data_IF_467288950013
#
_entry.id   IF_467288950013
#
_cell.length_a   1.000
_cell.length_b   1.000
_cell.length_c   1.000
_cell.angle_alpha   90.00
_cell.angle_beta   90.00
_cell.angle_gamma   90.00
#
_symmetry.space_group_name_H-M   'P 1'
#
loop_
_entity.id
_entity.type
_entity.pdbx_description
1 polymer ?
#
# COMPACT_ATOMS: atom_id res chain seq x y z
N UNK A 1 -2.79 15.70 -2.94
CA UNK A 1 -1.97 15.10 -2.86
C UNK A 1 -0.94 14.86 -1.40
N UNK A 2 -0.39 15.73 -0.75
CA UNK A 2 0.18 16.12 0.55
C UNK A 2 -0.55 15.57 1.40
N UNK A 3 -1.73 16.23 1.74
CA UNK A 3 -2.73 15.64 2.96
C UNK A 3 -3.07 14.44 2.68
N UNK A 4 -3.20 13.66 1.77
CA UNK A 4 -3.68 12.19 1.40
C UNK A 4 -2.68 11.34 2.07
N UNK A 5 -1.36 11.70 1.42
CA UNK A 5 -0.50 11.01 2.14
C UNK A 5 -0.15 10.88 3.08
N UNK A 6 -0.29 12.53 4.13
CA UNK A 6 -0.11 12.21 5.94
C UNK A 6 -1.48 11.34 6.14
N UNK A 7 -3.06 11.62 5.87
CA UNK A 7 -3.46 10.76 5.79
C UNK A 7 -3.51 9.52 5.78
N UNK A 8 -2.97 9.26 4.59
CA UNK A 8 -2.56 7.33 4.38
C UNK A 8 -1.38 6.79 5.34
N UNK A 9 -0.42 7.82 5.87
CA UNK A 9 0.54 7.26 6.59
C UNK A 9 0.14 7.38 8.34
N UNK A 10 -1.07 8.08 8.78
CA UNK A 10 -1.86 8.05 9.96
C UNK A 10 -3.06 6.50 9.33
N UNK A 11 -3.27 6.01 8.65
CA UNK A 11 -3.96 4.72 8.63
C UNK A 11 -3.33 3.86 8.32
N UNK A 12 -1.85 4.26 7.98
CA UNK A 12 -1.24 2.59 8.08
C UNK A 12 -0.59 2.93 9.27
N UNK A 13 -0.64 4.02 10.44
CA UNK A 13 0.33 3.81 11.34
C UNK A 13 -0.50 3.24 12.36
N UNK A 14 -1.76 3.41 12.21
CA UNK A 14 -3.12 2.82 12.88
C UNK A 14 -2.92 1.71 12.87
N UNK A 15 -3.00 1.31 11.80
CA UNK A 15 -3.36 -0.25 11.21
C UNK A 15 -2.03 -1.37 11.89
N UNK A 16 -0.65 -1.21 11.78
CA UNK A 16 0.36 -1.57 12.34
C UNK A 16 0.25 -1.38 13.57
N UNK A 17 -0.09 -0.08 14.66
CA UNK A 17 -0.32 -0.41 15.91
C UNK A 17 -1.21 -1.60 16.29
N UNK A 18 -2.38 -1.80 15.49
CA UNK A 18 -3.48 -2.80 15.74
C UNK A 18 -3.23 -4.02 15.73
N UNK A 19 -2.29 -4.32 14.23
CA UNK A 19 -2.15 -5.59 13.86
C UNK A 19 -0.34 -6.18 14.23
N UNK A 20 0.00 -5.47 13.95
CA UNK A 20 2.31 -5.86 14.11
C UNK A 20 2.63 -4.44 15.10
N UNK A 21 2.01 -4.25 16.22
CA UNK A 21 2.92 -3.21 16.89
C UNK A 21 4.51 -3.40 17.29
N UNK A 22 5.04 -4.51 17.77
CA UNK A 22 6.36 -4.64 17.82
C UNK A 22 6.77 -4.90 15.92
N UNK A 23 5.80 -4.36 15.14
CA UNK A 23 7.00 -4.32 13.53
C UNK A 23 7.47 -2.30 13.41
N UNK A 24 6.83 -1.70 14.26
CA UNK A 24 6.72 -0.34 13.81
C UNK A 24 7.85 0.16 13.76
N UNK A 25 8.72 0.52 12.49
CA UNK A 25 9.82 0.86 11.89
C UNK A 25 10.66 0.61 11.77
N UNK A 26 10.50 -0.89 11.94
CA UNK A 26 11.68 -2.15 11.91
C UNK A 26 12.39 -2.37 10.99
N UNK A 27 12.43 -2.43 9.84
CA UNK A 27 13.12 -1.73 8.99
C UNK A 27 14.00 -0.78 8.86
N UNK A 28 12.94 0.53 8.65
CA UNK A 28 13.86 1.47 8.84
C UNK A 28 15.11 1.51 9.93
N UNK A 29 14.91 0.80 10.57
CA UNK A 29 15.81 1.23 12.17
C UNK A 29 16.81 -0.09 12.00
N UNK A 30 16.60 -1.18 11.61
CA UNK A 30 17.68 -2.53 11.56
C UNK A 30 18.55 -2.07 9.81
N UNK A 31 17.57 -1.73 9.27
CA UNK A 31 18.09 -1.33 7.64
C UNK A 31 18.29 -0.76 6.76
N UNK A 32 18.20 0.15 7.13
CA UNK A 32 18.06 1.91 6.74
C UNK A 32 18.24 1.84 5.22
N UNK A 33 18.97 0.98 4.66
CA UNK A 33 19.71 1.50 3.29
C UNK A 33 18.43 0.73 2.55
N UNK A 34 18.30 -0.76 3.02
CA UNK A 34 17.13 -1.53 2.48
C UNK A 34 16.01 -0.86 2.40
N UNK A 35 15.52 0.28 3.22
CA UNK A 35 14.19 0.77 3.12
C UNK A 35 14.15 2.18 2.09
N UNK A 36 15.60 2.42 2.03
CA UNK A 36 15.79 2.94 0.52
C UNK A 36 15.99 2.82 -1.03
N UNK A 37 16.17 1.77 -0.75
CA UNK A 37 16.20 0.19 -1.91
C UNK A 37 14.79 -0.14 -2.33
N UNK A 38 13.99 -0.43 -1.03
CA UNK A 38 13.06 -0.81 -0.88
C UNK A 38 11.95 0.11 -1.40
N UNK A 39 12.08 1.50 -1.18
CA UNK A 39 11.21 2.70 -1.43
C UNK A 39 11.61 3.40 -2.96
N UNK A 40 12.39 3.17 -3.65
CA UNK A 40 12.93 3.56 -4.62
C UNK A 40 12.17 1.93 -5.60
N UNK A 41 12.86 1.04 -5.52
CA UNK A 41 12.85 -0.65 -6.34
C UNK A 41 11.64 -0.25 -6.49
N UNK A 42 10.56 -0.12 -5.11
CA UNK A 42 9.24 -0.40 -5.42
C UNK A 42 8.59 0.77 -5.92
N UNK A 43 8.56 1.75 -6.33
CA UNK A 43 8.18 3.16 -6.97
C UNK A 43 8.59 2.63 -8.40
N UNK A 44 9.57 2.34 -8.59
CA UNK A 44 9.91 2.26 -10.30
C UNK A 44 9.41 1.11 -10.67
N UNK A 45 9.71 -0.61 -10.44
CA UNK A 45 9.53 -1.70 -10.59
C UNK A 45 7.97 -2.05 -10.19
N UNK A 46 7.22 -1.45 -9.43
CA UNK A 46 6.34 -2.17 -8.62
C UNK A 46 5.05 -0.98 -9.33
N UNK A 47 5.07 0.17 -8.20
CA UNK A 47 3.90 1.29 -8.71
C UNK A 47 3.81 2.04 -9.94
N UNK A 48 4.96 2.18 -10.67
CA UNK A 48 4.90 2.54 -11.70
C UNK A 48 3.93 1.56 -13.42
N UNK A 49 4.73 0.48 -12.69
CA UNK A 49 3.77 -0.58 -14.13
C UNK A 49 2.19 -0.72 -14.09
N UNK A 50 2.26 -0.41 -12.22
CA UNK A 50 0.42 -0.70 -11.93
C UNK A 50 -0.16 0.76 -12.09
N UNK A 51 0.30 1.58 -12.29
CA UNK A 51 -0.17 2.91 -12.50
C UNK A 51 -0.62 3.34 -14.33
N UNK A 52 0.31 2.48 -14.48
CA UNK A 52 0.16 2.48 -16.34
C UNK A 52 -1.03 1.84 -16.59
N UNK A 53 -1.13 0.39 -16.28
CA UNK A 53 -1.98 -0.11 -16.03
C UNK A 53 -3.32 0.24 -15.81
N UNK A 54 -3.52 0.66 -14.38
CA UNK A 54 -4.76 0.53 -13.84
C UNK A 54 -4.79 1.81 -13.71
N UNK A 55 -4.45 3.15 -14.48
CA UNK A 55 -4.53 4.44 -14.38
C UNK A 55 -4.56 5.20 -15.82
N UNK A 56 -3.27 4.93 -16.36
CA UNK A 56 -3.68 5.59 -17.53
C UNK A 56 -3.80 4.14 -19.06
N UNK A 57 -4.19 3.15 -18.81
CA UNK A 57 -4.71 2.18 -19.47
C UNK A 57 -6.07 2.18 -19.41
N UNK A 58 -6.53 1.62 -18.02
CA UNK A 58 -8.04 1.80 -17.55
C UNK A 58 -8.77 3.26 -18.01
N UNK A 59 -8.03 4.02 -18.01
CA UNK A 59 -8.94 5.52 -18.12
C UNK A 59 -9.28 5.41 -19.69
N UNK A 60 -8.48 5.21 -20.54
CA UNK A 60 -8.18 5.32 -21.46
C UNK A 60 -9.17 3.89 -22.47
N UNK A 61 -9.08 3.09 -21.92
CA UNK A 61 -10.29 2.02 -22.02
C UNK A 61 -11.47 2.27 -21.91
N UNK A 62 -11.38 2.77 -20.59
CA UNK A 62 -13.01 3.09 -19.88
C UNK A 62 -13.66 4.00 -20.75
N UNK A 63 -13.02 5.25 -20.96
CA UNK A 63 -13.21 6.46 -21.49
C UNK A 63 -14.11 5.94 -23.28
N UNK A 64 -13.37 5.41 -23.96
CA UNK A 64 -13.31 4.68 -25.43
C UNK A 64 -14.77 3.88 -25.17
N UNK A 65 -14.94 3.08 -24.05
CA UNK A 65 -16.50 2.52 -23.74
C UNK A 65 -17.51 3.42 -23.37
N UNK A 66 -17.11 4.56 -23.00
CA UNK A 66 -18.21 5.79 -22.70
C UNK A 66 -18.49 5.90 -21.32
N UNK A 67 -17.65 5.65 -20.60
CA UNK A 67 -18.06 4.90 -18.96
C UNK A 67 -17.80 7.08 -18.32
N UNK A 68 -19.05 7.00 -17.90
CA UNK A 68 -18.42 8.29 -16.60
C UNK A 68 -17.36 8.57 -15.72
N UNK A 69 -17.02 9.23 -15.41
CA UNK A 69 -15.62 9.16 -13.79
C UNK A 69 -15.97 8.31 -12.98
N UNK A 70 -17.20 8.20 -12.47
CA UNK A 70 -17.45 7.14 -11.21
C UNK A 70 -17.49 5.72 -11.93
N UNK A 71 -18.06 5.36 -12.56
CA UNK A 71 -17.69 3.49 -12.90
C UNK A 71 -16.27 3.10 -13.24
N UNK A 72 -15.59 4.48 -14.15
CA UNK A 72 -14.35 4.24 -14.44
C UNK A 72 -13.26 4.16 -13.06
N UNK A 73 -13.82 4.81 -12.03
CA UNK A 73 -12.76 4.56 -11.25
C UNK A 73 -13.10 3.38 -10.26
N UNK A 74 -14.34 3.68 -9.97
CA UNK A 74 -15.06 2.04 -9.39
C UNK A 74 -14.27 0.86 -10.09
N UNK A 75 -14.26 0.47 -11.46
CA UNK A 75 -14.06 -0.53 -12.14
C UNK A 75 -12.13 -0.83 -12.13
N UNK A 76 -11.62 0.45 -12.35
CA UNK A 76 -10.55 0.75 -11.92
C UNK A 76 -9.41 0.16 -10.85
N UNK A 77 -10.50 0.60 -9.84
CA UNK A 77 -10.30 0.17 -8.20
C UNK A 77 -10.35 -0.68 -7.75
N UNK A 78 -11.77 -1.53 -8.33
CA UNK A 78 -12.19 -2.96 -7.93
C UNK A 78 -10.74 -3.90 -8.42
N UNK A 79 -10.10 -4.18 -10.19
CA UNK A 79 -9.52 -4.17 -10.53
C UNK A 79 -8.07 -4.15 -9.57
N UNK A 80 -7.63 -3.52 -9.46
CA UNK A 80 -6.44 -2.59 -8.54
C UNK A 80 -6.94 -3.82 -7.30
N UNK A 81 -7.52 -3.58 -6.93
CA UNK A 81 -7.98 -3.91 -5.12
C UNK A 81 -7.81 -5.46 -5.42
N UNK A 82 -8.40 -6.21 -6.04
CA UNK A 82 -8.49 -7.72 -6.33
C UNK A 82 -7.02 -7.93 -6.81
N UNK A 83 -6.18 -7.60 -7.46
CA UNK A 83 -4.44 -7.99 -7.48
C UNK A 83 -3.91 -8.49 -6.28
N UNK A 84 -4.58 -7.62 -5.33
CA UNK A 84 -3.89 -7.82 -4.27
C UNK A 84 -4.04 -8.83 -3.16
N UNK A 85 -5.63 -9.60 -3.44
CA UNK A 85 -5.65 -10.89 -3.04
C UNK A 85 -4.43 -11.52 -2.85
N UNK A 86 -3.53 -11.47 -3.95
CA UNK A 86 -2.22 -12.69 -4.02
C UNK A 86 -1.84 -12.71 -2.58
N UNK A 87 -1.36 -11.45 -1.76
CA UNK A 87 -1.05 -11.14 -0.78
C UNK A 87 -1.53 -11.98 0.29
N UNK A 88 -3.14 -12.73 0.26
CA UNK A 88 -3.20 -13.49 0.79
C UNK A 88 -4.37 -12.41 2.13
N UNK A 89 -4.55 -11.32 1.99
CA UNK A 89 -4.87 -10.20 2.65
C UNK A 89 -6.36 -9.73 2.83
N UNK A 90 -7.48 -10.25 2.88
CA UNK A 90 -8.55 -8.92 2.47
C UNK A 90 -8.81 -7.77 2.92
N UNK A 91 -7.90 -7.31 3.84
CA UNK A 91 -7.64 -5.73 4.22
C UNK A 91 -6.63 -4.99 3.36
N UNK A 92 -5.56 -5.78 2.39
CA UNK A 92 -4.95 -5.54 1.31
C UNK A 92 -5.87 -5.28 0.28
N UNK A 93 -7.05 -5.45 -0.14
CA UNK A 93 -7.42 -5.89 -1.04
C UNK A 93 -8.73 -4.44 -0.80
N UNK A 94 -8.97 -4.19 0.32
CA UNK A 94 -10.42 -3.19 0.88
C UNK A 94 -9.39 -2.03 0.48
N UNK A 95 -8.10 -1.94 1.43
CA UNK A 95 -7.23 -0.78 1.23
C UNK A 95 -6.35 -0.28 -0.13
N UNK A 96 -6.09 -1.19 -1.15
CA UNK A 96 -5.72 -0.82 -2.14
C UNK A 96 -7.21 -0.43 -2.98
N UNK A 97 -8.37 -1.42 -3.03
CA UNK A 97 -9.62 -0.49 -3.46
C UNK A 97 -9.68 1.35 -2.81
N UNK A 98 -9.75 1.03 -1.98
CA UNK A 98 -9.96 2.73 -1.25
C UNK A 98 -9.03 3.58 -2.05
N UNK A 99 -7.44 3.10 -2.09
CA UNK A 99 -6.37 3.97 -2.74
C UNK A 99 -6.82 4.01 -4.30
N UNK A 100 -6.98 3.07 -4.68
CA UNK A 100 -6.90 3.19 -6.13
C UNK A 100 -8.22 4.18 -6.43
N UNK A 101 -9.29 4.16 -6.14
CA UNK A 101 -10.85 5.36 -6.22
C UNK A 101 -9.49 7.16 -5.40
N UNK A 102 -9.16 6.89 -4.92
CA UNK A 102 -8.13 8.36 -4.62
C UNK A 102 -7.37 8.14 -5.48
N UNK A 103 -6.48 7.52 -6.46
CA UNK A 103 -5.41 7.78 -7.04
C UNK A 103 -5.80 7.72 -8.53
N UNK A 104 -7.27 7.00 -8.87
CA UNK A 104 -7.90 7.34 -10.23
C UNK A 104 -8.52 8.84 -10.67
N UNK A 105 -8.53 9.42 -9.32
CA UNK A 105 -9.16 10.82 -9.06
C UNK A 105 -7.84 11.56 -9.47
N UNK A 106 -6.78 11.37 -8.91
CA UNK A 106 -5.46 12.00 -9.58
C UNK A 106 -5.19 12.06 -10.82
N UNK A 107 -5.12 10.84 -10.75
CA UNK A 107 -5.08 10.58 -12.71
C UNK A 107 -5.91 11.49 -13.33
N UNK A 108 -7.73 11.16 -13.10
CA UNK A 108 -8.19 12.26 -14.34
C UNK A 108 -8.45 13.41 -13.98
N UNK A 109 -7.26 13.87 -12.79
CA UNK A 109 -7.74 15.65 -12.50
C UNK A 109 -6.67 16.52 -13.33
N UNK A 110 -5.45 14.81 -13.01
CA UNK A 110 -4.24 16.04 -13.77
C UNK A 110 -3.53 15.43 -14.78
N UNK A 111 -4.06 13.98 -15.37
CA UNK A 111 -3.93 13.30 -16.65
C UNK A 111 -2.02 13.55 -16.84
N UNK A 112 -1.89 13.29 -15.35
CA UNK A 112 -0.11 12.57 -15.44
C UNK A 112 0.05 11.33 -14.49
N UNK A 113 0.59 10.34 -15.17
CA UNK A 113 1.52 9.36 -14.88
C UNK A 113 2.51 9.62 -13.46
N UNK A 114 2.99 10.28 -13.97
CA UNK A 114 3.94 11.11 -12.71
C UNK A 114 3.02 11.56 -11.01
N UNK A 115 2.52 12.25 -11.39
CA UNK A 115 1.73 12.46 -10.75
C UNK A 115 0.73 11.38 -9.87
N UNK A 116 0.47 10.95 -10.02
CA UNK A 116 -0.23 9.45 -9.32
C UNK A 116 1.19 8.67 -9.12
N UNK A 117 1.94 8.59 -9.78
CA UNK A 117 3.03 7.30 -9.33
C UNK A 117 3.86 8.04 -8.25
N UNK A 118 4.05 9.33 -7.82
CA UNK A 118 4.49 9.36 -6.86
C UNK A 118 3.97 9.51 -5.51
N UNK A 119 1.77 9.70 -5.78
CA UNK A 119 0.90 9.74 -5.14
C UNK A 119 1.37 8.20 -3.88
N UNK A 120 0.91 7.29 -5.55
CA UNK A 120 0.96 6.05 -4.93
C UNK A 120 2.19 5.20 -4.06
N UNK A 121 3.29 5.98 -4.30
CA UNK A 121 4.49 5.69 -4.13
C UNK A 121 4.87 5.83 -2.73
N UNK A 122 3.93 7.36 -2.64
CA UNK A 122 4.04 7.95 -1.08
C UNK A 122 3.70 6.53 -0.26
N UNK A 123 1.83 6.17 -0.95
CA UNK A 123 1.58 5.80 0.03
C UNK A 123 2.15 4.13 0.63
N UNK A 124 2.75 3.54 -0.98
CA UNK A 124 3.31 2.37 -0.41
C UNK A 124 4.59 2.79 0.53
N UNK A 125 5.49 3.39 0.78
CA UNK A 125 6.35 3.69 1.34
C UNK A 125 5.68 3.79 2.52
N UNK A 126 4.63 4.49 3.39
CA UNK A 126 4.15 4.17 4.24
C UNK A 126 3.96 2.63 4.90
N UNK A 127 3.41 1.56 3.89
CA UNK A 127 3.28 0.39 4.10
C UNK A 127 4.63 -0.09 4.72
N UNK A 128 5.82 0.02 4.02
CA UNK A 128 7.09 -0.51 4.11
C UNK A 128 8.07 -0.15 5.04
N UNK A 129 7.63 1.19 5.21
CA UNK A 129 8.52 2.17 6.55
C UNK A 129 8.08 1.71 7.55
N UNK A 130 6.68 1.82 7.59
CA UNK A 130 5.93 1.61 9.24
C UNK A 130 6.07 0.05 9.34
N UNK A 131 5.55 -0.60 8.82
CA UNK A 131 5.64 -1.77 9.43
C UNK A 131 4.53 -2.91 8.58
N UNK A 132 3.44 -2.82 7.66
CA UNK A 132 2.68 -3.09 7.25
C UNK A 132 2.80 -3.88 5.88
N UNK A 133 4.13 -4.01 6.02
CA UNK A 133 5.03 -4.85 5.23
C UNK A 133 3.93 -6.22 4.59
N UNK A 134 3.62 -7.21 5.47
CA UNK A 134 3.65 -8.54 5.79
C UNK A 134 1.90 -8.93 4.93
N UNK A 135 1.33 -7.81 4.94
CA UNK A 135 -0.04 -7.61 3.70
C UNK A 135 0.22 -7.14 2.41
N UNK A 136 1.38 -7.00 2.29
CA UNK A 136 1.46 -6.26 0.72
C UNK A 136 2.60 -6.95 0.20
N UNK A 137 3.46 -7.81 0.97
CA UNK A 137 4.74 -8.65 0.10
C UNK A 137 4.90 -10.29 0.98
N UNK A 138 4.76 -11.20 0.31
CA UNK A 138 5.26 -12.16 0.57
C UNK A 138 6.26 -13.27 0.02
N UNK A 139 7.11 -12.21 -0.68
CA UNK A 139 8.86 -12.79 -0.40
C UNK A 139 9.62 -12.86 0.45
N UNK A 140 10.61 -13.80 0.44
CA UNK A 140 11.50 -13.87 1.48
C UNK A 140 12.68 -13.27 1.64
N UNK A 141 12.77 -12.16 0.98
CA UNK A 141 13.56 -11.42 0.93
C UNK A 141 14.10 -10.55 1.95
N UNK A 142 12.65 -10.09 2.26
CA UNK A 142 13.05 -9.01 3.28
C UNK A 142 13.10 -9.77 4.82
N UNK A 143 12.23 -10.85 5.15
CA UNK A 143 13.01 -11.94 5.96
C UNK A 143 14.03 -11.94 6.03
N UNK A 144 14.97 -12.57 4.82
CA UNK A 144 16.22 -12.81 4.91
C UNK A 144 17.18 -11.74 5.81
N UNK A 145 16.82 -10.34 4.79
CA UNK A 145 16.97 -9.38 4.78
C UNK A 145 17.70 -8.63 6.26
N UNK A 146 16.44 -8.82 6.72
CA UNK A 146 16.08 -8.38 7.95
C UNK A 146 15.61 -9.02 9.09
N UNK A 147 16.33 -10.30 9.73
CA UNK A 147 15.53 -11.29 10.37
C UNK A 147 15.05 -10.47 11.51
N UNK A 148 15.55 -10.01 12.00
CA UNK A 148 15.11 -9.00 13.61
C UNK A 148 13.69 -8.78 13.48
N UNK A 149 13.12 -8.61 12.28
CA UNK A 149 11.39 -8.24 11.99
C UNK A 149 10.65 -9.27 11.93
N UNK A 150 11.33 -11.01 11.70
CA UNK A 150 10.63 -11.88 11.45
C UNK A 150 9.91 -12.36 13.16
N UNK A 151 10.37 -12.49 13.73
CA UNK A 151 9.37 -12.16 14.86
C UNK A 151 8.24 -12.08 15.11
N UNK A 152 7.81 -10.68 14.58
CA UNK A 152 6.45 -10.01 14.97
C UNK A 152 5.83 -9.93 14.32
N UNK A 153 5.06 -11.39 13.69
CA UNK A 153 3.82 -11.21 12.46
C UNK A 153 3.30 -12.36 13.38
N UNK A 154 3.30 -12.61 14.19
CA UNK A 154 2.17 -13.75 15.23
C UNK A 154 1.06 -12.18 15.33
N UNK A 155 0.04 -12.43 15.06
CA UNK A 155 -0.76 -11.26 15.57
C UNK A 155 -0.99 -11.43 17.14
N UNK A 156 -0.43 -10.32 17.57
CA UNK A 156 -0.81 -10.28 19.24
C UNK A 156 -2.64 -9.61 19.13
N UNK A 157 -3.78 -9.87 19.64
CA UNK A 157 -5.10 -8.87 19.41
C UNK A 157 -4.44 -7.86 20.56
N UNK A 158 -5.32 -6.86 20.48
CA UNK A 158 -4.96 -6.06 20.92
C UNK A 158 -5.82 -5.93 22.56
N UNK A 159 -6.49 -7.15 22.74
CA UNK A 159 -7.32 -7.45 24.00
C UNK A 159 -6.26 -8.49 24.64
N UNK A 160 -5.00 -9.12 24.36
CA UNK A 160 -4.24 -9.83 24.61
C UNK A 160 -3.45 -8.65 26.00
N UNK A 161 -3.55 -7.77 25.80
CA UNK A 161 -2.98 -7.06 26.88
C UNK A 161 -3.81 -6.78 27.83
N UNK A 162 -5.23 -6.62 27.46
CA UNK A 162 -6.49 -6.82 28.81
C UNK A 162 -6.34 -7.75 29.43
N UNK A 163 -6.03 -9.02 29.31
CA UNK A 163 -5.73 -10.16 30.03
C UNK A 163 -4.72 -10.40 30.92
N UNK A 164 -3.89 -9.21 31.00
CA UNK A 164 -3.08 -8.97 31.93
C UNK A 164 -3.22 -8.44 33.13
N UNK A 165 -4.45 -7.51 33.05
CA UNK A 165 -4.70 -6.84 34.04
C UNK A 165 -6.05 -7.36 34.59
N UNK A 166 -6.59 -8.79 34.76
CA UNK A 166 -7.58 -9.04 35.37
C UNK A 166 -6.44 -10.16 36.46
#
# INVERSE_FOLDING_TARGET
>A
MLLRAVIAWIVVLSLVQWFYPTRLVCIPTHAPALIVGIAVGYAILSVLPQEVVFRAYAAWRLDQCGLSYLPSALISAAIFGWVHILYGSWLSVLLCFIAGVVLYRTYHGTRSLAAVWLEHSLFGAAVFALGLDPMFYRGTFIDQAVPACNGSVAFVPAWSALSTLV
#
